data_IF_017393511023
#
_entry.id   IF_017393511023
#
_cell.length_a   1.000
_cell.length_b   1.000
_cell.length_c   1.000
_cell.angle_alpha   90.00
_cell.angle_beta   90.00
_cell.angle_gamma   90.00
#
_symmetry.space_group_name_H-M   'P 1'
#
loop_
_entity.id
_entity.type
_entity.pdbx_description
1 polymer ?
#
# COMPACT_ATOMS: atom_id res chain seq x y z
N UNK A 1 -3.29 36.92 -6.79
CA UNK A 1 -2.45 36.04 -6.52
C UNK A 1 -2.37 35.55 -7.68
N UNK A 2 -1.08 35.04 -8.40
CA UNK A 2 -1.13 34.41 -9.32
C UNK A 2 -0.35 33.39 -9.10
N UNK A 3 -0.87 31.53 -9.54
CA UNK A 3 0.31 30.99 -9.16
C UNK A 3 1.63 30.39 -10.28
N UNK A 4 2.64 30.27 -10.14
CA UNK A 4 3.37 29.97 -10.97
C UNK A 4 2.99 28.68 -11.72
N UNK A 5 2.43 28.23 -12.96
CA UNK A 5 1.76 27.19 -13.42
C UNK A 5 3.04 26.21 -13.15
N UNK A 6 4.43 25.86 -13.23
CA UNK A 6 5.54 24.99 -12.78
C UNK A 6 5.14 24.89 -11.18
N UNK A 7 5.12 25.77 -10.15
CA UNK A 7 4.77 25.52 -9.05
C UNK A 7 3.76 24.38 -8.38
N UNK A 8 2.39 24.73 -9.60
CA UNK A 8 1.55 24.07 -9.62
C UNK A 8 1.31 22.81 -10.10
N UNK A 9 2.46 22.70 -11.15
CA UNK A 9 2.81 21.02 -11.56
C UNK A 9 3.56 20.47 -10.34
N UNK A 10 4.51 21.08 -9.59
CA UNK A 10 5.60 20.58 -8.94
C UNK A 10 4.56 19.80 -7.66
N UNK A 11 3.84 20.85 -7.13
CA UNK A 11 2.73 20.63 -5.91
C UNK A 11 1.58 19.26 -6.01
N UNK A 12 1.26 19.27 -7.58
CA UNK A 12 0.34 18.26 -8.31
C UNK A 12 1.37 17.13 -8.00
N UNK A 13 3.01 16.93 -8.62
CA UNK A 13 3.51 15.97 -8.79
C UNK A 13 3.81 14.96 -7.07
N UNK A 14 4.38 16.09 -6.23
CA UNK A 14 4.65 16.29 -4.72
C UNK A 14 3.36 14.98 -4.20
N UNK A 15 2.40 15.67 -4.22
CA UNK A 15 1.26 14.92 -4.09
C UNK A 15 1.14 13.34 -3.95
N UNK A 16 0.98 13.26 -5.77
CA UNK A 16 0.85 12.04 -6.11
C UNK A 16 1.96 11.35 -5.58
N UNK A 17 3.05 11.42 -5.71
CA UNK A 17 4.20 10.55 -4.61
C UNK A 17 3.42 10.36 -3.25
N UNK A 18 3.07 11.21 -2.50
CA UNK A 18 3.27 11.22 -1.04
C UNK A 18 2.00 9.80 -1.03
N UNK A 19 0.91 10.14 -2.07
CA UNK A 19 0.11 9.60 -1.40
C UNK A 19 0.56 7.89 -2.40
N UNK A 20 1.35 7.53 -3.12
CA UNK A 20 1.31 6.32 -3.91
C UNK A 20 2.46 5.32 -2.37
N UNK A 21 2.74 6.71 -2.12
CA UNK A 21 3.61 6.16 -0.49
C UNK A 21 2.91 5.59 0.24
N UNK A 22 2.31 6.64 0.67
CA UNK A 22 1.24 6.37 1.75
C UNK A 22 0.49 4.49 1.46
N UNK A 23 -0.15 4.74 0.05
CA UNK A 23 -0.80 3.58 -0.13
C UNK A 23 0.16 2.13 -0.14
N UNK A 24 1.01 2.66 -0.38
CA UNK A 24 2.07 1.36 -0.50
C UNK A 24 2.71 1.09 1.13
N UNK A 25 2.35 2.13 1.80
CA UNK A 25 2.81 2.15 3.40
C UNK A 25 1.19 1.15 4.07
N UNK A 26 0.43 1.81 3.21
CA UNK A 26 -0.53 1.21 4.11
C UNK A 26 -1.24 0.08 3.40
N UNK A 27 -0.91 -0.64 2.30
CA UNK A 27 -0.72 -2.12 1.99
C UNK A 27 0.36 -3.28 2.94
N UNK A 28 1.28 -2.64 3.32
CA UNK A 28 2.28 -3.30 4.47
C UNK A 28 1.90 -3.16 5.36
N UNK A 29 1.38 -2.41 5.70
CA UNK A 29 0.81 -2.49 7.22
C UNK A 29 -0.65 -3.36 6.98
N UNK A 30 -1.50 -3.41 6.28
CA UNK A 30 -2.66 -4.32 5.94
C UNK A 30 -2.11 -5.61 6.23
N UNK A 31 -1.16 -6.17 5.86
CA UNK A 31 -0.51 -7.41 5.78
C UNK A 31 -0.14 -8.04 6.90
N UNK A 32 0.45 -6.89 7.56
CA UNK A 32 1.41 -6.91 8.59
C UNK A 32 -0.10 -7.26 9.49
N UNK A 33 -0.90 -6.38 9.82
CA UNK A 33 -2.37 -6.27 10.51
C UNK A 33 -2.79 -7.87 10.29
N UNK A 34 -2.87 -8.31 9.70
CA UNK A 34 -3.24 -9.51 9.16
C UNK A 34 -2.60 -10.52 10.01
N UNK A 35 -1.02 -10.93 9.72
CA UNK A 35 -0.42 -11.83 9.84
C UNK A 35 -0.50 -11.72 11.67
N UNK A 36 -0.41 -10.59 12.40
CA UNK A 36 -1.02 -10.06 13.72
C UNK A 36 -2.16 -10.94 14.10
N UNK A 37 -2.90 -11.05 13.39
CA UNK A 37 -4.21 -11.04 13.45
C UNK A 37 -4.58 -12.79 13.75
N UNK A 38 -3.48 -13.26 12.75
CA UNK A 38 -3.95 -15.06 12.87
C UNK A 38 -2.82 -15.35 13.64
N UNK A 39 -1.80 -14.71 13.93
CA UNK A 39 -0.74 -14.66 15.74
C UNK A 39 -1.94 -15.09 16.86
N UNK A 40 -2.60 -14.00 17.10
CA UNK A 40 -3.20 -13.88 18.10
C UNK A 40 -4.55 -14.74 17.78
N UNK A 41 -4.89 -15.79 16.95
CA UNK A 41 -5.70 -16.63 16.69
C UNK A 41 -7.12 -15.23 16.51
N UNK A 42 -7.13 -14.23 16.17
CA UNK A 42 -8.36 -13.21 15.87
C UNK A 42 -8.98 -14.02 14.55
N UNK A 43 -7.79 -14.28 13.71
CA UNK A 43 -8.19 -14.30 12.45
C UNK A 43 -7.75 -15.81 11.93
N UNK A 44 -8.54 -17.01 11.07
CA UNK A 44 -8.41 -17.80 11.20
C UNK A 44 -6.90 -18.01 9.39
N UNK A 45 -6.23 -18.94 9.86
CA UNK A 45 -4.79 -19.13 8.91
C UNK A 45 -5.37 -18.79 7.36
N UNK A 46 -6.20 -20.12 7.22
CA UNK A 46 -6.74 -20.18 6.28
C UNK A 46 -7.82 -19.57 5.30
N UNK A 47 -8.08 -18.45 6.42
CA UNK A 47 -8.78 -17.76 5.46
C UNK A 47 -8.35 -16.07 5.29
N UNK A 48 -6.88 -15.77 6.21
CA UNK A 48 -6.09 -15.17 5.46
C UNK A 48 -5.13 -15.24 4.79
N UNK A 49 -4.66 -16.58 4.48
CA UNK A 49 -3.92 -17.05 3.04
C UNK A 49 -4.31 -16.04 2.13
N UNK A 50 -5.21 -16.97 1.32
CA UNK A 50 -5.78 -16.19 -0.11
C UNK A 50 -5.96 -14.53 -0.46
N UNK A 51 -5.90 -13.99 1.15
CA UNK A 51 -6.18 -12.79 1.25
C UNK A 51 -4.72 -11.93 0.87
N UNK A 52 -3.68 -12.62 1.77
CA UNK A 52 -2.31 -12.16 1.61
C UNK A 52 -1.69 -12.10 0.91
N UNK A 53 -2.20 -13.11 -0.23
CA UNK A 53 -1.93 -14.03 -1.35
C UNK A 53 -2.29 -12.82 -2.69
N UNK A 54 -3.79 -12.13 -2.35
CA UNK A 54 -4.25 -11.25 -2.94
C UNK A 54 -3.03 -10.11 -3.30
N UNK A 55 -2.79 -9.44 -1.97
CA UNK A 55 -2.50 -8.19 -1.55
C UNK A 55 -1.08 -8.20 -2.09
N UNK A 56 -0.34 -9.30 -2.04
CA UNK A 56 1.18 -9.22 -2.59
C UNK A 56 1.05 -9.26 -4.28
N UNK A 57 -0.18 -10.13 -4.79
CA UNK A 57 -0.02 -9.55 -6.42
C UNK A 57 -0.77 -8.29 -6.54
N UNK A 58 -1.44 -7.36 -5.51
CA UNK A 58 -1.72 -6.03 -5.80
C UNK A 58 -0.33 -5.23 -5.64
N UNK A 59 0.60 -5.51 -4.89
CA UNK A 59 1.13 -5.09 -4.45
C UNK A 59 2.30 -5.40 -5.43
N UNK A 60 2.83 -5.87 -6.49
CA UNK A 60 3.31 -6.49 -7.31
C UNK A 60 3.24 -5.93 -7.74
N UNK A 61 2.02 -5.44 -9.23
CA UNK A 61 1.48 -4.71 -9.72
C UNK A 61 1.36 -3.78 -10.14
N UNK A 62 1.14 -2.93 -8.47
CA UNK A 62 0.80 -1.48 -8.44
C UNK A 62 2.14 -0.69 -8.19
N UNK A 63 2.61 -1.51 -7.15
CA UNK A 63 3.99 -0.93 -6.60
C UNK A 63 5.29 -1.55 -7.17
N UNK A 64 5.21 -2.56 -8.00
CA UNK A 64 6.46 -2.92 -8.11
C UNK A 64 7.19 -3.60 -7.18
N UNK A 65 6.58 -4.36 -6.04
CA UNK A 65 7.02 -4.77 -4.81
C UNK A 65 7.72 -5.85 -5.57
N UNK A 66 8.76 -6.77 -4.85
CA UNK A 66 9.22 -7.86 -4.88
C UNK A 66 8.38 -9.26 -4.12
N UNK A 67 8.03 -10.43 -4.70
CA UNK A 67 7.44 -11.37 -4.05
C UNK A 67 8.54 -12.16 -3.17
N UNK A 68 8.19 -13.06 -2.87
CA UNK A 68 8.85 -13.73 -1.97
C UNK A 68 8.16 -15.18 -1.79
#
# INVERSE_FOLDING_TARGET
>A
MALNTAEAFGSAAGNARLRFESARGSLYEAQAGLRVGVAWGYVPAEECAPVLEALDRLGARVFGLSRR
#
